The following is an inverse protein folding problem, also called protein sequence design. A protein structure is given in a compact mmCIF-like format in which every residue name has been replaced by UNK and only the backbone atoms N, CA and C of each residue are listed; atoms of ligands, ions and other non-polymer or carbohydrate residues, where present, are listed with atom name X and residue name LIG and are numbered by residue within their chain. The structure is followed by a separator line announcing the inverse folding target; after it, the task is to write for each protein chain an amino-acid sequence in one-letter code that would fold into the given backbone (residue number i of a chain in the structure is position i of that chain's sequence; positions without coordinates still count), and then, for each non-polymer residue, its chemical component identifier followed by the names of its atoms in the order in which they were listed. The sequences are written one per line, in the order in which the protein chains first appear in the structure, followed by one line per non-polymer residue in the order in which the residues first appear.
data_IF_704015744173
#
_entry.id   IF_704015744173
#
_cell.length_a   1.000
_cell.length_b   1.000
_cell.length_c   1.000
_cell.angle_alpha   90.00
_cell.angle_beta   90.00
_cell.angle_gamma   90.00
#
_symmetry.space_group_name_H-M   'P 1'
#
loop_
_entity.id
_entity.type
_entity.pdbx_description
1 polymer ?
#
# COMPACT_ATOMS: atom_id res chain seq x y z
N UNK A 1 62.36 63.46 -31.72
CA UNK A 1 63.66 62.60 -31.64
C UNK A 1 63.15 61.63 -30.86
N UNK A 2 63.14 60.25 -31.90
CA UNK A 2 63.58 59.00 -31.45
C UNK A 2 63.79 58.41 -30.62
N UNK A 3 63.28 56.73 -30.37
CA UNK A 3 62.71 55.49 -31.09
C UNK A 3 62.70 54.51 -30.41
N UNK A 4 61.73 53.41 -31.04
CA UNK A 4 62.33 52.05 -30.97
C UNK A 4 62.47 51.20 -29.74
N UNK A 5 62.18 50.15 -29.55
CA UNK A 5 61.04 49.31 -30.21
C UNK A 5 61.28 47.55 -29.29
N UNK A 6 60.50 47.05 -29.41
CA UNK A 6 60.29 45.77 -28.34
C UNK A 6 58.97 44.96 -28.53
N UNK A 7 58.30 44.98 -29.60
CA UNK A 7 56.46 44.09 -29.46
C UNK A 7 57.32 42.52 -30.82
N UNK A 8 57.53 41.49 -29.71
CA UNK A 8 57.76 40.30 -30.45
C UNK A 8 55.90 39.77 -30.09
N UNK A 9 55.91 39.32 -31.86
CA UNK A 9 54.88 38.18 -31.89
C UNK A 9 55.15 37.07 -31.60
N UNK A 10 54.18 36.71 -30.03
CA UNK A 10 53.92 35.43 -30.14
C UNK A 10 52.44 35.00 -30.19
N UNK A 11 52.12 34.57 -31.67
CA UNK A 11 50.83 33.65 -32.05
C UNK A 11 51.03 32.18 -31.65
N UNK A 12 50.41 31.76 -30.52
CA UNK A 12 50.10 30.49 -30.48
C UNK A 12 48.58 30.30 -29.98
N UNK A 13 47.82 29.95 -31.06
CA UNK A 13 46.49 29.83 -30.74
C UNK A 13 46.38 28.40 -29.89
N UNK A 14 45.67 28.89 -28.73
CA UNK A 14 44.90 28.09 -27.68
C UNK A 14 43.59 28.29 -28.49
N UNK A 15 43.26 27.49 -28.85
CA UNK A 15 41.57 26.72 -29.20
C UNK A 15 41.02 25.98 -27.94
N UNK A 16 40.72 26.55 -27.15
CA UNK A 16 40.16 26.20 -25.78
C UNK A 16 39.00 25.21 -26.52
N UNK A 17 38.99 24.30 -26.66
CA UNK A 17 37.60 23.15 -26.88
C UNK A 17 36.72 23.39 -25.41
N UNK A 18 35.80 23.72 -25.71
CA UNK A 18 35.06 23.27 -24.08
C UNK A 18 35.29 22.05 -23.77
N UNK A 19 35.65 22.01 -22.93
CA UNK A 19 36.08 20.19 -22.35
C UNK A 19 34.19 19.99 -21.78
N UNK A 20 33.59 19.13 -22.82
CA UNK A 20 32.27 18.75 -22.38
C UNK A 20 32.44 18.05 -21.35
N UNK A 21 32.42 18.33 -20.15
CA UNK A 21 32.54 18.03 -18.65
C UNK A 21 30.96 17.20 -18.47
N UNK A 22 30.43 15.87 -19.13
CA UNK A 22 29.40 15.24 -18.30
C UNK A 22 29.68 15.14 -16.88
N UNK A 23 28.43 16.16 -16.73
CA UNK A 23 28.78 16.05 -15.05
C UNK A 23 27.44 15.50 -14.95
N UNK A 24 27.64 14.15 -14.82
CA UNK A 24 26.54 13.07 -13.93
C UNK A 24 26.17 13.37 -13.37
N UNK A 25 24.56 14.44 -13.13
CA UNK A 25 23.73 14.61 -11.89
C UNK A 25 24.01 13.91 -10.77
N UNK A 26 24.84 12.96 -10.21
CA UNK A 26 24.88 12.31 -8.96
C UNK A 26 23.73 12.64 -7.61
N UNK A 27 23.36 14.02 -7.83
CA UNK A 27 22.38 14.45 -6.98
C UNK A 27 20.90 14.04 -7.90
N UNK A 28 20.52 13.45 -8.96
CA UNK A 28 19.14 13.17 -9.43
C UNK A 28 19.91 11.62 -8.66
N UNK A 29 20.33 10.85 -8.84
CA UNK A 29 20.37 9.73 -7.97
C UNK A 29 20.10 9.58 -6.89
N UNK A 30 20.74 10.14 -6.06
CA UNK A 30 20.75 9.98 -4.64
C UNK A 30 19.32 10.57 -4.16
N UNK A 31 18.60 11.77 -4.97
CA UNK A 31 16.68 11.16 -4.76
C UNK A 31 15.68 10.32 -5.60
N UNK A 32 16.45 9.50 -6.34
CA UNK A 32 15.82 8.30 -6.68
C UNK A 32 16.27 7.17 -6.36
N UNK A 33 16.97 6.70 -5.79
CA UNK A 33 17.41 5.83 -4.89
C UNK A 33 16.58 5.14 -4.37
N UNK A 34 15.84 6.17 -3.08
CA UNK A 34 14.84 5.57 -2.09
C UNK A 34 13.77 4.96 -2.86
N UNK A 35 13.05 5.50 -3.81
CA UNK A 35 11.76 5.04 -4.49
C UNK A 35 12.16 4.26 -5.17
N UNK A 36 13.65 3.78 -5.89
CA UNK A 36 13.97 2.25 -6.57
C UNK A 36 14.08 1.72 -5.93
N UNK A 37 14.75 1.65 -4.51
CA UNK A 37 14.98 0.58 -3.61
C UNK A 37 13.48 0.09 -2.80
N UNK A 38 12.56 1.14 -2.75
CA UNK A 38 11.37 0.56 -2.19
C UNK A 38 10.46 0.06 -3.35
N UNK A 39 10.47 0.39 -4.13
CA UNK A 39 9.73 -0.49 -5.37
C UNK A 39 10.47 -1.86 -5.66
N UNK A 40 11.64 -1.78 -5.50
CA UNK A 40 12.23 -2.91 -5.61
C UNK A 40 12.31 -4.04 -4.48
N UNK A 41 11.58 -3.63 -3.25
CA UNK A 41 11.57 -4.21 -2.24
C UNK A 41 9.87 -4.85 -2.14
N UNK A 42 9.57 -4.14 -2.73
CA UNK A 42 7.88 -4.29 -3.20
C UNK A 42 8.08 -5.41 -3.93
N UNK A 43 8.45 -5.70 -5.51
CA UNK A 43 8.19 -6.49 -6.38
C UNK A 43 8.88 -7.40 -6.08
N UNK A 44 9.85 -7.29 -5.02
CA UNK A 44 11.18 -9.00 -4.88
C UNK A 44 10.17 -9.52 -3.60
N UNK A 45 9.40 -9.02 -2.34
CA UNK A 45 8.97 -9.63 -1.57
C UNK A 45 7.59 -10.00 -2.10
N UNK A 46 6.89 -9.28 -3.42
CA UNK A 46 5.57 -10.24 -3.84
C UNK A 46 6.18 -11.41 -4.22
N UNK A 47 6.99 -11.28 -5.14
CA UNK A 47 7.41 -12.65 -5.98
C UNK A 47 7.85 -13.55 -4.47
N UNK A 48 8.86 -13.56 -3.42
CA UNK A 48 8.66 -14.01 -2.54
C UNK A 48 7.72 -14.45 -1.56
N UNK A 49 6.06 -14.72 -2.06
CA UNK A 49 5.21 -14.91 -1.22
C UNK A 49 4.80 -13.88 -0.16
N UNK A 50 4.95 -12.53 -0.58
CA UNK A 50 4.72 -11.63 0.29
C UNK A 50 5.78 -11.21 1.77
N UNK A 51 7.18 -12.46 1.46
CA UNK A 51 7.59 -12.37 2.80
C UNK A 51 6.79 -13.66 3.90
N UNK A 52 6.08 -14.05 3.52
CA UNK A 52 5.65 -14.48 4.67
C UNK A 52 6.07 -15.81 5.58
N UNK A 53 7.33 -16.50 5.11
CA UNK A 53 7.55 -17.29 5.57
C UNK A 53 9.13 -16.97 6.73
N UNK A 54 8.97 -17.46 7.41
CA UNK A 54 9.95 -16.75 9.10
C UNK A 54 11.18 -16.68 7.81
N UNK A 55 11.75 -18.19 6.90
CA UNK A 55 13.24 -17.44 6.29
C UNK A 55 13.26 -15.90 6.20
N UNK A 56 12.69 -15.71 5.34
CA UNK A 56 12.87 -14.04 4.85
C UNK A 56 12.34 -13.19 5.92
N UNK A 57 12.08 -13.34 6.75
CA UNK A 57 12.18 -12.57 7.96
C UNK A 57 13.62 -12.00 8.63
N UNK A 58 14.01 -13.00 8.61
CA UNK A 58 15.75 -12.81 8.77
C UNK A 58 16.55 -12.35 8.18
N UNK A 59 16.60 -12.67 7.00
CA UNK A 59 17.14 -11.68 5.52
C UNK A 59 16.57 -10.24 5.45
N UNK A 60 15.34 -10.05 5.65
CA UNK A 60 15.13 -8.77 5.57
C UNK A 60 15.46 -7.85 6.96
N UNK A 61 15.40 -8.64 8.24
CA UNK A 61 15.67 -8.03 9.14
C UNK A 61 17.32 -7.75 9.16
N UNK A 62 17.98 -8.30 8.82
CA UNK A 62 19.64 -7.90 8.35
C UNK A 62 19.68 -7.52 7.60
N UNK A 63 19.20 -6.95 6.84
CA UNK A 63 19.29 -6.07 5.64
C UNK A 63 19.07 -4.74 5.73
N UNK A 64 17.82 -4.54 6.71
CA UNK A 64 17.21 -3.01 7.49
C UNK A 64 18.45 -3.00 8.54
N UNK A 65 19.03 -4.15 9.64
CA UNK A 65 19.72 -3.54 10.23
C UNK A 65 20.79 -3.01 9.36
N UNK A 66 21.19 -3.21 8.97
CA UNK A 66 22.76 -3.22 8.03
C UNK A 66 22.60 -1.66 7.76
N UNK A 67 21.44 -1.74 6.73
CA UNK A 67 20.95 0.00 6.65
C UNK A 67 20.91 1.15 7.56
N UNK A 68 20.08 0.28 9.12
CA UNK A 68 20.09 1.34 10.16
C UNK A 68 21.54 1.19 10.94
N UNK A 69 22.31 0.45 11.08
CA UNK A 69 23.72 0.77 11.33
C UNK A 69 24.99 1.36 10.38
N UNK A 70 24.47 1.53 9.02
CA UNK A 70 25.42 2.28 8.47
C UNK A 70 25.27 3.27 8.49
N UNK A 71 23.39 4.04 8.74
CA UNK A 71 22.86 5.34 8.58
C UNK A 71 23.36 5.90 10.35
N UNK A 72 23.50 5.00 11.29
CA UNK A 72 23.66 5.53 12.19
C UNK A 72 25.69 5.71 12.53
N UNK A 73 26.34 4.88 11.82
CA UNK A 73 27.54 5.48 11.33
C UNK A 73 28.55 5.94 10.74
N UNK A 74 27.49 6.28 9.58
CA UNK A 74 27.75 7.62 8.66
C UNK A 74 27.47 8.88 9.65
N UNK A 75 26.42 9.14 10.62
CA UNK A 75 25.44 10.21 10.59
C UNK A 75 26.90 11.01 11.94
N UNK A 76 27.25 12.32 11.24
CA UNK A 76 27.80 12.80 12.70
C UNK A 76 26.97 13.50 13.70
N UNK A 77 25.82 13.57 13.43
CA UNK A 77 24.72 13.77 14.71
C UNK A 77 23.50 12.90 14.18
N UNK A 78 22.66 12.17 15.26
CA UNK A 78 21.45 11.54 14.90
C UNK A 78 20.31 11.74 15.88
N UNK A 79 19.19 13.25 15.33
CA UNK A 79 17.93 13.75 15.67
C UNK A 79 17.30 13.05 15.52
N UNK A 80 16.30 12.60 16.71
CA UNK A 80 15.11 11.06 16.37
C UNK A 80 14.05 12.62 16.88
N UNK A 81 13.04 12.58 16.34
CA UNK A 81 11.87 13.36 16.87
C UNK A 81 10.67 12.51 18.03
N UNK A 82 10.08 12.62 18.72
CA UNK A 82 9.22 12.06 19.67
C UNK A 82 8.31 11.25 19.16
N UNK A 83 7.59 11.26 17.26
CA UNK A 83 6.98 10.50 16.97
C UNK A 83 7.68 9.52 16.48
N UNK A 84 9.11 9.52 15.47
CA UNK A 84 10.23 8.30 15.46
C UNK A 84 10.01 7.86 16.47
N UNK A 85 10.68 7.83 18.04
CA UNK A 85 10.62 7.53 18.88
C UNK A 85 9.57 6.77 19.00
N UNK A 86 8.64 7.34 19.29
CA UNK A 86 6.96 6.54 19.57
C UNK A 86 6.83 5.13 18.67
N UNK A 87 7.13 5.63 17.48
CA UNK A 87 6.79 4.64 16.36
C UNK A 87 7.74 3.24 16.63
N UNK A 88 8.64 3.66 16.63
CA UNK A 88 9.81 2.82 16.52
C UNK A 88 9.87 2.04 17.93
N UNK A 89 9.89 2.14 19.25
CA UNK A 89 9.67 2.44 20.78
C UNK A 89 8.73 1.29 20.65
N UNK A 90 7.37 1.64 19.95
CA UNK A 90 6.26 1.02 20.04
C UNK A 90 5.97 -0.56 19.32
N UNK A 91 6.56 -0.36 18.53
CA UNK A 91 6.70 -1.61 17.68
C UNK A 91 7.89 -2.47 18.12
N UNK A 92 8.97 -2.09 18.64
CA UNK A 92 9.66 -3.21 19.72
C UNK A 92 9.24 -3.01 20.73
N UNK A 93 8.29 -2.43 21.67
CA UNK A 93 7.50 -2.71 22.76
C UNK A 93 6.83 -3.97 22.26
N UNK A 94 6.00 -4.53 21.05
CA UNK A 94 5.11 -5.30 20.42
C UNK A 94 5.71 -6.12 20.61
N UNK A 95 6.80 -6.36 19.71
CA UNK A 95 8.06 -6.94 19.18
C UNK A 95 8.39 -8.07 21.16
N UNK A 96 8.91 -7.10 22.31
CA UNK A 96 9.26 -7.57 23.29
C UNK A 96 7.78 -8.23 23.89
N UNK A 97 6.50 -7.63 23.73
CA UNK A 97 5.36 -8.21 24.14
C UNK A 97 5.07 -9.06 23.63
N UNK A 98 5.56 -9.53 22.62
CA UNK A 98 5.15 -10.95 21.69
C UNK A 98 6.05 -12.20 22.50
N UNK A 99 7.19 -11.74 22.33
CA UNK A 99 8.36 -12.65 23.07
C UNK A 99 8.13 -13.04 24.38
N UNK A 100 7.84 -11.82 25.26
CA UNK A 100 7.78 -12.53 27.02
C UNK A 100 6.06 -13.04 26.84
N UNK A 101 5.01 -13.47 25.78
CA UNK A 101 4.06 -13.93 25.63
C UNK A 101 4.33 -15.69 25.86
N UNK A 102 5.55 -15.96 25.34
CA UNK A 102 6.40 -17.05 25.67
C UNK A 102 5.66 -17.58 26.90
N UNK A 103 6.36 -16.95 27.96
CA UNK A 103 5.90 -17.44 29.31
C UNK A 103 4.46 -18.28 29.72
N UNK A 104 3.20 -17.81 28.92
CA UNK A 104 2.06 -17.89 29.17
C UNK A 104 1.69 -18.66 27.57
N UNK A 105 2.01 -18.60 26.98
CA UNK A 105 1.45 -19.22 25.62
C UNK A 105 1.09 -20.93 25.49
N UNK A 106 0.43 -21.40 25.26
CA UNK A 106 0.30 -22.87 25.18
C UNK A 106 1.42 -23.40 24.29
N UNK A 107 2.47 -22.71 23.34
CA UNK A 107 3.49 -22.96 22.61
C UNK A 107 4.64 -21.52 22.44
N UNK A 108 5.41 -22.42 22.49
CA UNK A 108 6.55 -21.07 22.33
C UNK A 108 6.81 -20.73 20.96
N UNK A 109 6.70 -21.39 19.71
CA UNK A 109 6.86 -21.17 18.50
C UNK A 109 5.84 -20.18 18.22
N UNK A 110 4.66 -19.81 18.39
CA UNK A 110 4.12 -19.20 17.96
C UNK A 110 4.31 -17.32 18.33
N UNK A 111 4.51 -17.37 19.21
CA UNK A 111 4.79 -15.99 20.03
C UNK A 111 6.40 -15.98 19.92
N UNK A 112 6.97 -16.57 19.13
CA UNK A 112 8.79 -16.58 18.91
C UNK A 112 8.57 -16.29 17.50
N UNK A 113 8.06 -16.63 16.64
CA UNK A 113 7.43 -16.26 15.05
C UNK A 113 6.97 -15.05 14.69
N UNK A 114 5.63 -14.58 15.75
CA UNK A 114 5.44 -13.00 16.17
C UNK A 114 6.42 -11.97 15.94
N UNK A 115 7.45 -12.57 17.28
CA UNK A 115 8.22 -11.81 17.87
C UNK A 115 9.92 -11.64 16.35
N UNK A 116 9.65 -12.26 16.10
CA UNK A 116 10.64 -12.28 14.58
C UNK A 116 10.20 -11.41 14.00
N UNK A 117 8.85 -11.44 13.24
CA UNK A 117 8.04 -10.31 12.17
C UNK A 117 8.11 -9.11 12.74
N UNK A 118 7.61 -8.82 13.97
CA UNK A 118 7.83 -7.91 14.88
C UNK A 118 8.84 -7.37 14.88
N UNK A 119 9.88 -7.90 15.13
CA UNK A 119 11.68 -7.53 15.01
C UNK A 119 11.76 -7.24 13.85
N UNK A 120 11.51 -7.78 12.27
CA UNK A 120 11.36 -7.35 11.19
C UNK A 120 11.20 -5.65 10.92
N UNK A 121 9.57 -5.70 12.01
CA UNK A 121 8.71 -3.93 11.48
C UNK A 121 9.64 -3.27 12.03
N UNK A 122 10.09 -3.18 13.34
CA UNK A 122 10.83 -2.46 14.45
C UNK A 122 11.91 -1.93 13.96
N UNK A 123 12.96 -3.02 13.36
CA UNK A 123 14.04 -2.36 12.66
C UNK A 123 13.69 -1.46 10.89
N UNK A 124 13.55 -2.30 10.46
CA UNK A 124 12.71 -1.72 9.17
C UNK A 124 12.23 0.16 9.32
N UNK A 125 11.47 0.11 10.23
CA UNK A 125 11.00 1.11 10.83
C UNK A 125 12.05 2.45 11.18
N UNK A 126 12.75 1.62 11.82
CA UNK A 126 14.30 2.03 12.51
C UNK A 126 15.04 2.31 11.37
N UNK A 127 15.08 2.08 10.29
CA UNK A 127 16.23 2.10 8.86
C UNK A 127 15.61 3.45 8.43
N UNK A 128 14.32 3.26 8.08
CA UNK A 128 13.29 4.51 7.39
C UNK A 128 13.52 5.40 7.83
N UNK A 129 13.22 5.41 9.65
CA UNK A 129 13.52 6.82 10.20
C UNK A 129 14.91 7.60 10.10
N UNK A 130 15.81 6.72 10.23
CA UNK A 130 17.43 7.25 10.14
C UNK A 130 17.41 7.50 8.98
N UNK A 131 17.07 6.90 7.49
CA UNK A 131 17.50 7.36 6.09
C UNK A 131 16.79 8.02 5.68
N UNK A 132 15.11 8.19 5.45
CA UNK A 132 14.23 8.82 5.00
C UNK A 132 13.97 10.39 5.22
N UNK A 133 14.80 11.00 4.62
CA UNK A 133 14.68 12.40 4.98
C UNK A 133 13.18 12.99 4.62
N UNK A 134 12.27 14.03 4.74
CA UNK A 134 11.39 14.53 4.49
C UNK A 134 11.50 15.13 2.69
N UNK A 135 12.54 15.51 2.54
CA UNK A 135 12.76 15.69 0.62
C UNK A 135 12.37 14.47 0.14
N UNK A 136 12.73 13.14 0.89
CA UNK A 136 12.99 11.48 -0.16
C UNK A 136 11.82 10.79 0.11
N UNK A 137 10.72 11.30 0.58
CA UNK A 137 9.37 10.66 0.79
C UNK A 137 8.71 10.79 -0.02
N UNK A 138 8.79 11.47 -0.82
CA UNK A 138 8.11 11.58 -2.12
C UNK A 138 8.65 10.75 -3.22
N UNK A 139 9.86 10.60 -2.94
CA UNK A 139 10.44 8.94 -4.02
C UNK A 139 10.31 8.29 -3.61
N UNK A 140 10.84 7.93 -2.23
CA UNK A 140 10.01 6.23 -1.64
C UNK A 140 8.77 6.15 -1.92
N UNK A 141 7.58 6.79 -1.78
CA UNK A 141 5.88 6.27 -1.89
C UNK A 141 6.18 6.51 -3.22
N UNK A 142 6.43 7.29 -4.20
CA UNK A 142 6.49 6.99 -5.74
C UNK A 142 6.84 5.92 -6.29
N UNK A 143 8.37 4.95 -5.67
CA UNK A 143 8.71 3.88 -5.71
C UNK A 143 7.21 3.26 -5.28
N UNK A 144 7.24 3.07 -3.87
CA UNK A 144 5.98 1.69 -3.35
C UNK A 144 4.62 1.75 -4.57
N UNK A 145 4.89 2.76 -5.03
CA UNK A 145 3.27 3.66 -5.93
C UNK A 145 3.57 2.38 -7.53
N UNK A 146 5.20 2.60 -7.81
CA UNK A 146 5.33 1.75 -9.40
C UNK A 146 5.37 0.43 -8.95
N UNK A 147 6.03 0.09 -7.61
CA UNK A 147 6.27 -1.19 -7.38
C UNK A 147 5.02 -1.84 -7.33
N UNK A 148 4.24 -1.53 -6.67
CA UNK A 148 2.80 -1.98 -6.57
C UNK A 148 1.95 -1.79 -7.86
N UNK A 149 2.10 -1.13 -8.63
CA UNK A 149 2.06 -1.07 -10.44
C UNK A 149 2.50 -2.18 -10.91
N UNK A 150 3.81 -2.53 -10.74
CA UNK A 150 4.48 -3.71 -11.80
C UNK A 150 3.75 -4.97 -10.99
N UNK A 151 3.55 -5.24 -9.81
CA UNK A 151 2.84 -6.54 -9.36
C UNK A 151 1.66 -6.41 -9.91
N UNK A 152 1.14 -5.53 -10.00
CA UNK A 152 -0.31 -5.10 -10.45
C UNK A 152 -0.55 -5.69 -11.62
N UNK A 153 0.40 -5.31 -12.89
CA UNK A 153 0.50 -5.33 -14.35
C UNK A 153 0.84 -7.05 -14.42
N UNK A 154 1.96 -7.52 -13.29
CA UNK A 154 1.83 -9.37 -13.35
C UNK A 154 0.91 -9.76 -13.29
N UNK A 155 0.43 -9.72 -12.14
CA UNK A 155 -1.22 -10.20 -11.45
C UNK A 155 -1.69 -10.28 -12.88
N UNK A 156 -2.58 -9.01 -13.17
CA UNK A 156 -2.94 -8.94 -14.36
C UNK A 156 -2.88 -9.79 -15.65
N UNK A 157 -1.39 -9.94 -15.97
CA UNK A 157 -1.31 -10.79 -17.15
C UNK A 157 -0.81 -12.28 -16.75
N UNK A 158 -1.14 -12.78 -15.78
CA UNK A 158 -1.49 -13.76 -15.11
C UNK A 158 -3.35 -14.71 -15.69
N UNK A 159 -3.67 -13.71 -15.75
CA UNK A 159 -5.55 -13.38 -16.12
C UNK A 159 -5.80 -13.21 -17.32
N UNK A 160 -4.86 -12.19 -17.92
CA UNK A 160 -5.34 -11.88 -19.49
C UNK A 160 -4.61 -12.50 -21.06
N UNK A 161 -3.28 -13.48 -20.09
CA UNK A 161 -2.29 -14.08 -20.92
C UNK A 161 -1.85 -15.72 -20.09
N UNK A 162 -3.62 -16.52 -19.87
CA UNK A 162 -3.28 -17.66 -19.44
C UNK A 162 -2.42 -18.23 -20.37
N UNK A 163 -1.54 -19.60 -19.85
CA UNK A 163 -0.84 -20.29 -20.60
C UNK A 163 0.35 -19.38 -21.07
N UNK A 164 0.84 -18.33 -20.81
CA UNK A 164 1.95 -17.83 -21.37
C UNK A 164 2.82 -16.92 -20.21
N UNK A 165 1.86 -15.96 -19.08
CA UNK A 165 2.23 -15.97 -17.89
C UNK A 165 1.70 -16.92 -16.65
N UNK A 166 2.26 -16.56 -15.82
CA UNK A 166 1.43 -17.54 -14.92
C UNK A 166 1.94 -19.00 -14.25
N UNK A 167 2.56 -19.68 -15.61
CA UNK A 167 2.63 -21.51 -15.72
C UNK A 167 1.18 -21.68 -16.45
N UNK A 168 1.10 -23.14 -16.22
CA UNK A 168 0.07 -23.83 -16.42
C UNK A 168 -1.57 -23.50 -16.42
N UNK A 169 -1.87 -23.45 -17.17
CA UNK A 169 -3.53 -23.07 -17.12
C UNK A 169 -4.32 -24.14 -16.72
N UNK A 170 -5.37 -23.90 -15.38
CA UNK A 170 -6.22 -25.30 -14.59
C UNK A 170 -7.36 -24.21 -14.98
N UNK A 171 -8.50 -24.77 -15.58
CA UNK A 171 -9.56 -24.81 -15.45
C UNK A 171 -10.69 -24.56 -14.06
N UNK A 172 -9.69 -25.93 -13.66
CA UNK A 172 -10.65 -25.53 -12.03
C UNK A 172 -9.67 -24.99 -11.18
N UNK A 173 -8.58 -24.46 -11.21
CA UNK A 173 -8.13 -23.58 -10.53
C UNK A 173 -9.23 -22.52 -9.93
N UNK A 174 -9.12 -22.01 -8.89
CA UNK A 174 -10.09 -20.81 -8.53
C UNK A 174 -9.90 -19.10 -9.35
N UNK A 175 -10.94 -18.55 -9.36
CA UNK A 175 -11.38 -17.53 -9.92
C UNK A 175 -10.56 -16.26 -9.56
N UNK A 176 -10.08 -16.19 -8.27
CA UNK A 176 -9.18 -15.43 -7.65
C UNK A 176 -7.83 -14.77 -7.70
N UNK A 177 -7.61 -13.54 -8.22
CA UNK A 177 -6.29 -13.29 -8.54
C UNK A 177 -5.21 -12.94 -7.08
N UNK A 178 -4.28 -14.02 -7.09
CA UNK A 178 -3.15 -14.67 -5.67
C UNK A 178 -2.06 -14.17 -6.50
N UNK A 179 -1.66 -14.51 -7.24
CA UNK A 179 -0.05 -14.68 -8.11
C UNK A 179 0.25 -12.87 -7.84
N UNK A 180 1.72 -12.71 -7.90
CA UNK A 180 2.98 -13.62 -7.57
C UNK A 180 2.52 -13.88 -5.76
N UNK A 181 2.01 -13.34 -5.15
CA UNK A 181 1.98 -13.47 -3.30
C UNK A 181 1.46 -14.90 -2.93
N UNK A 182 0.49 -14.88 -3.76
CA UNK A 182 0.07 -16.48 -3.73
C UNK A 182 -1.78 -16.52 -2.60
N UNK A 183 -1.47 -15.15 -1.95
CA UNK A 183 -2.63 -15.16 -1.43
C UNK A 183 -3.47 -13.75 -1.73
N UNK A 184 -4.79 -13.70 -2.85
CA UNK A 184 -5.45 -13.03 -2.90
C UNK A 184 -5.89 -12.01 -2.06
N UNK A 185 -6.11 -12.01 -0.80
CA UNK A 185 -6.52 -10.67 0.75
C UNK A 185 -5.13 -10.20 0.57
N UNK A 186 -4.12 -10.40 0.72
CA UNK A 186 -2.43 -10.17 0.73
C UNK A 186 -2.50 -9.27 -0.57
N UNK A 187 -2.74 -10.04 -1.66
CA UNK A 187 -2.19 -8.85 -2.83
C UNK A 187 -3.64 -7.88 -2.87
N UNK A 188 -4.93 -8.12 -2.40
CA UNK A 188 -5.85 -7.07 -2.11
C UNK A 188 -5.19 -5.40 -1.44
N UNK A 189 -4.65 -6.62 -0.40
CA UNK A 189 -4.26 -5.10 0.25
C UNK A 189 -3.54 -4.26 0.02
N UNK A 190 -2.07 -4.80 -0.75
CA UNK A 190 -1.47 -4.15 -1.49
C UNK A 190 -1.23 -3.36 -2.00
N UNK A 191 -2.78 -3.69 -2.99
CA UNK A 191 -3.54 -2.90 -4.47
C UNK A 191 -4.00 -1.56 -3.73
N UNK A 192 -4.91 -2.49 -2.55
CA UNK A 192 -5.67 -0.68 -1.64
C UNK A 192 -4.42 -0.02 -1.26
N UNK A 193 -3.37 -0.39 -0.67
CA UNK A 193 -2.14 1.13 -0.40
C UNK A 193 -1.68 1.56 -1.44
N UNK A 194 -1.27 0.93 -2.95
CA UNK A 194 -0.99 1.72 -4.21
C UNK A 194 -2.27 2.23 -5.09
N UNK A 195 -3.84 2.06 -4.92
CA UNK A 195 -4.85 2.87 -4.96
C UNK A 195 -4.48 4.15 -4.14
N UNK A 196 -4.66 3.92 -2.87
CA UNK A 196 -4.94 5.20 -2.08
C UNK A 196 -3.49 6.20 -2.25
N UNK A 197 -2.44 6.05 -2.33
CA UNK A 197 -0.96 6.14 -2.73
C UNK A 197 -1.25 7.36 -4.06
N UNK A 198 -1.65 6.33 -4.78
CA UNK A 198 -1.57 6.79 -6.51
C UNK A 198 -3.03 8.02 -6.70
N UNK A 199 -3.79 7.55 -5.72
CA UNK A 199 -4.78 8.99 -5.72
C UNK A 199 -4.20 10.35 -5.58
N UNK A 200 -3.61 9.81 -3.94
CA UNK A 200 -2.48 11.18 -3.81
C UNK A 200 -1.97 11.82 -4.58
N UNK A 201 -1.31 10.90 -5.34
CA UNK A 201 -0.08 11.30 -6.48
C UNK A 201 -1.43 12.29 -7.28
N UNK A 202 -1.98 11.66 -8.03
CA UNK A 202 -2.76 11.76 -9.22
C UNK A 202 -3.53 13.34 -8.69
N UNK A 203 -3.59 13.57 -6.99
CA UNK A 203 -4.72 15.14 -6.82
C UNK A 203 -3.56 16.00 -6.45
N UNK A 204 -2.17 15.56 -5.98
CA UNK A 204 -1.62 16.67 -5.30
C UNK A 204 -0.14 16.83 -5.71
N UNK A 205 0.19 15.52 -6.75
CA UNK A 205 1.74 15.31 -7.06
C UNK A 205 2.21 16.32 -8.32
N UNK A 206 2.90 16.73 -9.12
CA UNK A 206 3.51 17.60 -9.51
C UNK A 206 3.05 16.88 -11.42
N UNK A 207 2.99 17.25 -11.94
CA UNK A 207 2.45 16.97 -13.59
C UNK A 207 3.55 15.54 -14.03
N UNK A 208 4.65 15.46 -13.65
CA UNK A 208 5.74 13.97 -13.81
C UNK A 208 5.09 13.16 -13.04
N UNK A 209 4.39 12.92 -11.80
CA UNK A 209 3.65 12.12 -11.03
C UNK A 209 2.35 11.94 -11.13
N UNK A 210 1.50 12.98 -11.37
CA UNK A 210 0.29 12.69 -11.48
C UNK A 210 -0.34 12.41 -12.49
N UNK A 211 0.10 12.57 -13.55
CA UNK A 211 -0.02 11.96 -14.31
C UNK A 211 -0.11 10.22 -14.75
N UNK A 212 1.49 9.53 -14.74
CA UNK A 212 1.44 8.56 -14.62
C UNK A 212 0.79 7.62 -13.24
N UNK A 213 0.24 8.52 -12.79
CA UNK A 213 0.16 7.66 -10.99
C UNK A 213 -1.67 7.78 -11.36
N UNK A 214 -2.06 8.57 -11.78
CA UNK A 214 -3.58 8.84 -12.19
C UNK A 214 -4.23 7.64 -13.69
N UNK A 215 -2.64 6.98 -14.39
CA UNK A 215 -3.05 6.01 -15.40
C UNK A 215 -2.88 5.04 -14.72
N UNK A 216 -1.94 4.47 -13.78
CA UNK A 216 -2.31 3.25 -12.83
C UNK A 216 -3.13 3.16 -12.45
N UNK A 217 -3.77 4.05 -11.48
CA UNK A 217 -5.34 3.61 -11.07
C UNK A 217 -6.33 2.85 -11.70
N UNK A 218 -5.94 2.64 -13.08
CA UNK A 218 -6.20 1.73 -13.98
C UNK A 218 -6.24 0.46 -13.87
N UNK A 219 -5.20 -0.41 -14.05
CA UNK A 219 -4.58 -1.69 -13.80
C UNK A 219 -4.85 -1.96 -12.36
N UNK A 220 -4.60 -1.22 -11.38
CA UNK A 220 -4.84 -1.26 -9.90
C UNK A 220 -6.04 -1.64 -9.63
N UNK A 221 -6.93 -1.35 -9.77
CA UNK A 221 -8.58 -0.83 -9.62
C UNK A 221 -9.01 -2.49 -10.65
N UNK A 222 -9.00 -2.70 -12.03
CA UNK A 222 -8.84 -4.26 -12.23
C UNK A 222 -8.17 -5.70 -11.59
N UNK A 223 -7.13 -5.33 -10.99
CA UNK A 223 -6.38 -6.15 -10.35
C UNK A 223 -7.03 -6.41 -8.95
N UNK A 224 -7.25 -5.27 -8.39
CA UNK A 224 -8.16 -5.39 -7.16
C UNK A 224 -9.47 -6.26 -7.41
N UNK A 225 -10.58 -5.88 -8.08
CA UNK A 225 -11.71 -6.29 -8.55
C UNK A 225 -11.40 -8.30 -8.95
N UNK A 226 -10.21 -8.50 -9.40
CA UNK A 226 -10.32 -9.96 -9.57
C UNK A 226 -9.58 -10.57 -8.62
N UNK A 227 -9.36 -9.81 -7.38
CA UNK A 227 -9.22 -10.53 -6.01
C UNK A 227 -10.08 -11.05 -5.18
N UNK A 228 -11.68 -10.70 -5.90
CA UNK A 228 -12.44 -10.74 -4.82
C UNK A 228 -12.40 -11.13 -3.79
N UNK A 229 -11.74 -9.89 -3.29
CA UNK A 229 -11.41 -9.84 -1.40
C UNK A 229 -12.07 -8.79 -0.96
N UNK A 230 -13.10 -9.55 -0.14
CA UNK A 230 -14.03 -8.30 0.58
C UNK A 230 -13.84 -7.42 1.20
N UNK A 231 -12.48 -7.73 2.40
CA UNK A 231 -11.52 -7.36 3.13
C UNK A 231 -10.75 -6.32 2.29
N UNK A 232 -10.21 -6.32 1.30
CA UNK A 232 -9.75 -5.37 0.30
C UNK A 232 -10.56 -4.28 0.14
N UNK A 233 -11.55 -4.29 -0.47
CA UNK A 233 -13.08 -3.75 -0.64
C UNK A 233 -13.53 -2.79 0.19
N UNK A 234 -13.85 -3.48 2.01
CA UNK A 234 -14.10 -2.71 3.29
C UNK A 234 -12.66 -1.32 3.06
N UNK A 235 -11.44 -2.28 3.08
CA UNK A 235 -10.17 -1.10 3.31
C UNK A 235 -10.16 0.04 2.41
N UNK A 236 -10.54 -0.69 1.34
CA UNK A 236 -10.25 0.84 0.21
C UNK A 236 -11.33 1.85 0.77
N UNK A 237 -12.80 1.64 1.17
CA UNK A 237 -13.44 2.20 1.57
C UNK A 237 -13.41 3.13 3.13
N UNK A 238 -12.78 2.24 3.73
CA UNK A 238 -12.10 2.96 5.04
C UNK A 238 -10.58 4.08 4.65
N UNK A 239 -10.43 3.90 3.50
CA UNK A 239 -9.25 4.57 3.24
C UNK A 239 -9.42 5.82 2.22
N UNK A 240 -11.01 5.63 1.62
CA UNK A 240 -11.06 6.94 0.93
C UNK A 240 -11.87 7.53 1.93
N UNK A 241 -12.94 6.70 2.36
CA UNK A 241 -13.96 7.44 3.86
C UNK A 241 -12.41 8.39 4.77
N UNK A 242 -11.50 8.03 5.30
CA UNK A 242 -10.45 8.73 5.83
C UNK A 242 -9.52 10.04 5.30
N UNK A 243 -9.75 9.65 4.13
CA UNK A 243 -9.01 10.13 3.19
C UNK A 243 -9.87 11.65 2.75
N UNK A 244 -11.39 11.55 2.64
CA UNK A 244 -12.11 12.09 2.46
C UNK A 244 -12.20 13.26 3.54
N UNK A 245 -11.80 12.81 4.69
CA UNK A 245 -12.20 13.09 6.18
C UNK A 245 -11.06 14.48 6.66
N UNK A 246 -9.93 13.44 5.82
CA UNK A 246 -8.65 14.81 6.38
C UNK A 246 -8.62 15.52 5.16
N UNK A 247 -9.21 15.34 3.99
CA UNK A 247 -8.92 16.42 2.69
C UNK A 247 -10.47 16.40 2.06
N UNK A 248 -11.47 17.60 2.52
CA UNK A 248 -12.94 17.23 2.15
C UNK A 248 -12.62 17.64 0.63
N UNK A 249 -12.47 18.72 -0.04
CA UNK A 249 -11.86 18.86 -0.95
C UNK A 249 -11.23 18.26 -2.19
N UNK A 250 -11.27 16.78 -2.20
CA UNK A 250 -10.22 15.91 -2.67
C UNK A 250 -11.67 14.91 -3.73
N UNK A 251 -12.90 15.81 -2.58
CA UNK A 251 -13.88 14.45 -2.88
C UNK A 251 -14.24 14.82 -5.12
N UNK A 252 -14.78 15.71 -5.24
CA UNK A 252 -14.84 15.84 -6.68
C UNK A 252 -13.66 15.81 -7.62
N UNK A 253 -11.74 15.80 -6.96
CA UNK A 253 -10.82 15.14 -8.07
C UNK A 253 -11.23 13.58 -7.96
N UNK A 254 -11.44 13.17 -6.42
CA UNK A 254 -11.62 11.55 -6.69
C UNK A 254 -12.60 11.11 -7.75
N UNK A 255 -14.01 11.61 -7.57
CA UNK A 255 -15.18 11.06 -8.29
C UNK A 255 -14.20 11.37 -9.74
N UNK A 256 -13.49 12.63 -10.38
CA UNK A 256 -13.23 12.08 -11.58
C UNK A 256 -11.79 11.35 -11.76
N UNK A 257 -11.76 10.40 -10.48
CA UNK A 257 -10.11 9.27 -11.17
C UNK A 257 -10.66 8.17 -11.27
N UNK A 258 -11.74 7.92 -10.13
CA UNK A 258 -12.83 6.84 -9.93
C UNK A 258 -13.61 6.44 -11.67
N UNK A 259 -13.55 7.08 -12.20
CA UNK A 259 -14.07 6.89 -13.64
C UNK A 259 -13.61 6.21 -14.66
N UNK A 260 -12.53 5.98 -14.53
CA UNK A 260 -11.36 5.41 -15.65
C UNK A 260 -11.07 3.86 -15.40
N UNK A 261 -11.13 4.13 -14.06
CA UNK A 261 -10.92 2.44 -13.04
C UNK A 261 -11.94 1.69 -12.59
N UNK A 262 -13.31 2.66 -12.79
CA UNK A 262 -14.56 1.96 -12.81
C UNK A 262 -14.87 1.42 -14.16
N UNK A 263 -14.49 2.21 -14.85
CA UNK A 263 -14.62 1.69 -16.55
C UNK A 263 -14.25 0.30 -16.63
N UNK A 264 -13.37 0.29 -16.60
CA UNK A 264 -12.28 -1.03 -16.79
C UNK A 264 -12.81 -1.95 -15.71
N UNK A 265 -13.07 -1.64 -14.50
CA UNK A 265 -13.88 -2.72 -13.81
C UNK A 265 -15.26 -3.54 -14.10
N UNK A 266 -16.11 -2.26 -14.83
CA UNK A 266 -16.92 -2.88 -15.68
C UNK A 266 -16.51 -3.51 -16.89
N UNK A 267 -15.57 -3.37 -17.82
CA UNK A 267 -15.38 -3.69 -18.90
C UNK A 267 -14.79 -5.75 -18.17
N UNK A 268 -14.18 -5.65 -17.32
CA UNK A 268 -13.87 -6.84 -16.37
C UNK A 268 -14.32 -7.78 -15.92
N UNK A 269 -15.81 -7.17 -15.63
CA UNK A 269 -16.88 -7.96 -14.63
C UNK A 269 -17.92 -8.63 -16.42
N UNK A 270 -17.73 -8.38 -17.29
CA UNK A 270 -18.42 -8.94 -18.69
C UNK A 270 -18.15 -10.50 -19.00
N UNK A 271 -16.81 -10.41 -18.98
CA UNK A 271 -16.00 -11.89 -19.48
C UNK A 271 -16.34 -12.84 -18.49
N UNK A 272 -17.34 -14.03 -18.96
CA UNK A 272 -17.39 -14.81 -17.97
C UNK A 272 -16.32 -16.04 -17.81
N UNK A 273 -15.14 -16.34 -18.82
CA UNK A 273 -14.07 -16.85 -18.42
C UNK A 273 -12.68 -16.26 -18.17
N UNK A 274 -13.07 -15.10 -17.25
CA UNK A 274 -12.09 -14.58 -16.27
C UNK A 274 -12.68 -13.85 -15.28
N UNK A 275 -13.74 -14.85 -14.67
CA UNK A 275 -14.83 -14.05 -13.30
C UNK A 275 -15.25 -15.85 -13.02
N UNK A 276 -15.14 -16.76 -13.97
CA UNK A 276 -15.75 -18.24 -13.15
C UNK A 276 -14.40 -19.33 -13.28
N UNK A 277 -14.51 -20.10 -12.95
CA UNK A 277 -14.04 -21.50 -13.33
C UNK A 277 -14.42 -22.51 -14.41
N UNK A 278 -13.78 -23.37 -14.70
CA UNK A 278 -14.40 -24.55 -15.57
C UNK A 278 -14.15 -24.45 -17.24
N UNK A 279 -13.77 -23.07 -17.60
CA UNK A 279 -13.99 -21.98 -19.03
C UNK A 279 -12.27 -22.37 -19.49
N UNK A 280 -12.55 -22.82 -20.84
CA UNK A 280 -11.43 -23.33 -22.11
C UNK A 280 -10.65 -22.38 -21.97
N UNK A 281 -9.16 -22.46 -22.18
CA UNK A 281 -7.91 -21.96 -22.03
C UNK A 281 -8.06 -21.18 -23.79
N UNK A 282 -8.69 -21.41 -24.73
CA UNK A 282 -8.54 -20.73 -25.50
C UNK A 282 -9.74 -19.49 -25.48
N UNK A 283 -11.00 -19.77 -24.88
CA UNK A 283 -11.51 -18.82 -24.70
C UNK A 283 -11.06 -17.51 -23.95
N UNK A 284 -10.22 -18.19 -22.37
CA UNK A 284 -9.89 -17.31 -21.06
C UNK A 284 -8.92 -16.35 -22.20
N UNK A 285 -7.92 -16.87 -23.10
CA UNK A 285 -6.85 -16.21 -24.29
C UNK A 285 -7.83 -15.00 -24.79
N UNK A 286 -8.65 -15.50 -25.33
CA UNK A 286 -9.40 -14.87 -26.51
C UNK A 286 -10.41 -13.27 -25.91
N UNK A 287 -11.13 -14.01 -24.32
CA UNK A 287 -11.37 -12.79 -23.58
C UNK A 287 -10.58 -12.19 -23.22
N UNK A 288 -9.64 -12.33 -22.35
CA UNK A 288 -7.85 -11.98 -21.67
C UNK A 288 -7.62 -10.63 -22.72
N UNK A 289 -7.42 -11.10 -24.16
CA UNK A 289 -6.91 -9.95 -24.98
C UNK A 289 -7.43 -8.88 -25.23
N UNK A 290 -8.77 -9.18 -25.52
CA UNK A 290 -10.05 -8.16 -25.75
C UNK A 290 -9.95 -7.38 -24.09
N UNK A 291 -9.83 -7.27 -23.48
CA UNK A 291 -9.99 -6.85 -21.90
C UNK A 291 -8.81 -5.98 -21.65
N UNK A 292 -7.38 -6.61 -22.19
CA UNK A 292 -6.20 -5.80 -22.08
C UNK A 292 -6.01 -5.12 -23.18
N UNK A 293 -6.44 -4.94 -24.24
CA UNK A 293 -6.44 -3.92 -25.29
C UNK A 293 -7.28 -2.34 -25.00
N UNK A 294 -8.68 -2.82 -23.99
CA UNK A 294 -9.60 -1.92 -23.85
C UNK A 294 -8.95 -1.05 -22.78
N UNK A 295 -8.29 -1.84 -21.76
CA UNK A 295 -7.81 -1.56 -20.51
C UNK A 295 -6.60 -0.53 -20.85
N UNK A 296 -5.87 -1.05 -22.04
CA UNK A 296 -4.58 0.16 -22.12
C UNK A 296 -5.12 1.95 -22.97
N UNK A 297 -6.34 1.14 -23.77
CA UNK A 297 -6.67 2.44 -24.39
C UNK A 297 -7.33 3.52 -23.30
N UNK A 298 -8.10 2.99 -21.88
CA UNK A 298 -8.31 3.58 -20.49
C UNK A 298 -7.15 4.37 -20.23
N UNK A 299 -6.36 3.64 -20.10
CA UNK A 299 -4.91 4.12 -19.30
C UNK A 299 -4.18 5.32 -19.78
N UNK A 300 -3.97 4.65 -21.20
CA UNK A 300 -3.90 5.62 -22.27
C UNK A 300 -4.62 7.15 -22.65
N UNK A 301 -5.80 6.78 -22.75
CA UNK A 301 -6.65 8.10 -22.62
C UNK A 301 -6.48 9.04 -21.33
N UNK A 302 -6.23 8.39 -20.32
CA UNK A 302 -6.30 9.26 -18.51
C UNK A 302 -5.01 9.66 -18.33
N UNK A 303 -4.05 9.03 -19.29
CA UNK A 303 -2.59 9.65 -19.48
C UNK A 303 -2.36 11.25 -20.02
N UNK A 304 -3.59 11.03 -21.29
CA UNK A 304 -3.40 12.17 -22.26
C UNK A 304 -4.69 13.47 -21.13
N UNK A 305 -5.29 12.80 -20.63
CA UNK A 305 -6.37 13.89 -19.77
C UNK A 305 -5.78 14.45 -18.48
N UNK A 306 -4.12 15.17 -18.75
CA UNK A 306 -4.10 15.98 -17.17
C UNK A 306 -4.92 16.27 -16.58
N UNK A 307 -4.97 15.85 -15.42
CA UNK A 307 -6.34 16.82 -14.37
C UNK A 307 -5.77 17.99 -14.61
N UNK A 308 -6.89 19.23 -15.02
CA UNK A 308 -6.80 20.18 -15.35
C UNK A 308 -6.33 20.94 -13.43
N UNK A 309 -5.06 21.21 -13.65
CA UNK A 309 -4.68 22.24 -12.11
C UNK A 309 -5.51 23.22 -12.03
N UNK A 310 -6.00 23.25 -11.13
CA UNK A 310 -6.74 24.01 -10.31
C UNK A 310 -5.73 25.37 -10.16
N UNK A 311 -5.50 26.76 -11.13
CA UNK A 311 -4.78 27.53 -10.58
C UNK A 311 -5.14 28.12 -9.30
N UNK A 312 -4.63 27.80 -8.21
CA UNK A 312 -4.60 28.86 -6.56
C UNK A 312 -5.03 30.11 -7.16
N UNK A 313 -6.49 30.50 -6.14
CA UNK A 313 -6.65 31.67 -6.27
C UNK A 313 -5.83 32.96 -6.58
N UNK A 314 -5.24 33.92 -7.04
CA UNK A 314 -4.06 35.12 -6.48
C UNK A 314 -4.78 35.66 -5.37
N UNK A 315 -3.64 35.12 -4.32
CA UNK A 315 -3.72 35.78 -3.30
C UNK A 315 -3.48 37.61 -3.25
N UNK A 316 -4.43 38.07 -2.93
CA UNK A 316 -4.61 39.89 -2.69
C UNK A 316 -3.17 40.10 -2.34
N UNK A 317 -2.43 40.72 -3.41
CA UNK A 317 -1.03 41.75 -3.17
C UNK A 317 -1.65 42.82 -2.09
N UNK A 318 -1.58 42.97 -0.73
CA UNK A 318 -1.66 44.39 -0.09
C UNK A 318 -0.71 44.61 -0.50
N UNK A 319 -0.77 46.12 -1.35
CA UNK A 319 0.24 47.17 -1.76
C UNK A 319 0.86 47.80 -0.42
N UNK A 320 1.44 47.26 0.07
CA UNK A 320 2.27 47.73 0.86
C UNK A 320 2.90 49.75 0.62
N UNK A 321 2.56 50.65 0.84
CA UNK A 321 3.29 51.69 0.88
C UNK A 321 4.43 51.73 1.09
N UNK A 322 5.60 51.87 0.14
CA UNK A 322 6.95 52.18 0.73
C UNK A 322 7.44 53.55 0.44
N UNK A 323 7.10 54.13 2.01
CA UNK A 323 7.49 55.35 2.17
C UNK A 323 9.30 55.19 2.02
N UNK A 324 9.85 56.16 0.87
CA UNK A 324 11.32 55.88 1.51
C UNK A 324 11.38 57.26 2.41
N UNK A 325 12.42 56.30 3.49
CA UNK A 325 12.85 57.24 4.49
C UNK A 325 14.32 57.49 4.31
N UNK A 326 14.77 58.94 3.62
CA UNK A 326 16.57 58.78 3.96
C UNK A 326 16.88 59.20 5.43
N UNK A 327 17.96 57.96 5.72
CA UNK A 327 19.32 58.55 6.65
C UNK A 327 19.27 59.87 6.51
N UNK A 328 19.53 60.54 7.03
CA UNK A 328 19.82 61.84 7.49
C UNK A 328 20.71 61.96 9.67
N UNK A 329 21.76 61.74 9.71
CA UNK A 329 22.35 61.62 11.06
C UNK A 329 22.30 63.43 11.38
N UNK A 330 22.16 63.10 12.30
CA UNK A 330 22.68 64.45 12.99
C UNK A 330 22.52 64.40 14.61
N UNK A 331 23.64 64.58 15.97
CA UNK A 331 23.78 64.37 17.03
C UNK A 331 23.05 65.00 18.24
N UNK A 332 23.23 64.38 19.35
CA UNK A 332 23.26 64.80 20.69
C UNK A 332 22.07 64.08 21.60
N UNK A 333 21.98 64.08 22.49
CA UNK A 333 21.37 64.38 24.04
C UNK A 333 21.13 63.41 24.48
N UNK A 334 22.16 63.08 25.91
CA UNK A 334 21.55 62.70 27.49
C UNK A 334 19.72 62.51 27.39
N UNK A 335 20.10 62.06 28.52
CA UNK A 335 19.23 61.91 29.94
C UNK A 335 18.19 60.66 29.93
N UNK A 336 18.45 59.66 30.97
CA UNK A 336 18.06 59.46 32.33
C UNK A 336 16.26 59.98 32.54
N UNK A 337 15.31 59.09 32.87
CA UNK A 337 15.47 58.19 34.35
C UNK A 337 14.73 57.62 34.28
N UNK A 338 14.03 56.31 35.00
CA UNK A 338 13.66 56.23 36.27
C UNK A 338 12.59 55.90 36.65
N UNK A 339 12.20 54.69 37.64
CA UNK A 339 10.78 54.71 38.64
C UNK A 339 9.76 53.79 37.27
N UNK A 340 9.17 52.76 37.86
CA UNK A 340 9.01 52.12 39.64
C UNK A 340 7.44 52.56 39.44
N UNK A 341 6.99 51.27 40.18
CA UNK A 341 5.32 51.29 40.73
C UNK A 341 4.32 50.62 40.00
N UNK A 342 4.16 48.94 40.49
CA UNK A 342 3.73 48.54 41.55
C UNK A 342 2.46 48.66 41.56
N UNK A 343 1.50 47.72 42.59
CA UNK A 343 0.33 47.34 43.21
C UNK A 343 -1.09 46.30 41.85
N UNK A 344 -1.21 44.98 42.08
CA UNK A 344 -1.79 44.26 42.89
C UNK A 344 -3.14 45.23 43.44
N UNK A 345 -3.77 43.79 42.99
CA UNK A 345 -5.62 43.52 43.63
C UNK A 345 -6.95 43.97 43.43
N UNK A 346 -7.67 42.90 43.61
CA UNK A 346 -8.95 42.72 43.93
C UNK A 346 -10.20 43.48 42.86
N UNK A 347 -11.33 42.58 42.34
CA UNK A 347 -12.08 41.78 42.85
C UNK A 347 -13.06 42.07 43.13
N UNK A 348 -14.59 40.86 43.09
CA UNK A 348 -15.81 40.66 43.07
C UNK A 348 -16.41 41.97 42.11
N UNK A 349 -17.84 41.41 41.08
CA UNK A 349 -18.48 40.62 41.70
C UNK A 349 -20.25 40.95 41.08
N UNK A 350 -20.84 40.19 40.74
CA UNK A 350 -22.19 40.48 40.78
C UNK A 350 -23.17 40.39 39.36
N UNK A 351 -23.76 39.27 38.82
CA UNK A 351 -24.61 39.05 37.75
C UNK A 351 -25.72 40.54 37.67
N UNK A 352 -27.16 39.88 36.93
CA UNK A 352 -27.55 39.52 35.80
C UNK A 352 -28.06 40.35 34.88
N UNK A 353 -28.66 40.43 33.37
CA UNK A 353 -29.97 41.15 33.12
C UNK A 353 -30.53 39.68 32.00
N UNK A 354 -32.15 40.36 31.80
CA UNK A 354 -33.23 38.94 31.29
C UNK A 354 -34.00 39.75 30.55
N UNK A 355 -34.83 38.98 30.31
CA UNK A 355 -36.11 38.40 29.39
C UNK A 355 -36.27 38.78 27.83
N UNK A 356 -36.92 38.27 27.36
CA UNK A 356 -38.67 37.64 27.56
C UNK A 356 -38.86 36.48 26.64
N UNK A 357 -40.31 36.33 27.19
CA UNK A 357 -41.39 35.26 27.07
C UNK A 357 -42.54 35.23 26.30
N UNK A 358 -43.11 34.50 25.54
CA UNK A 358 -44.85 34.10 25.54
C UNK A 358 -44.59 33.12 24.36
N UNK A 359 -44.94 31.71 24.83
CA UNK A 359 -46.46 31.38 25.12
C UNK A 359 -47.82 31.40 24.81
N UNK A 360 -48.52 30.93 23.68
CA UNK A 360 -48.88 28.88 24.24
C UNK A 360 -49.77 28.78 22.94
N UNK A 361 -50.29 27.56 22.72
CA UNK A 361 -51.20 26.49 23.36
C UNK A 361 -51.52 25.27 22.51
N UNK A 362 -51.53 24.18 22.62
CA UNK A 362 -52.14 23.18 23.38
C UNK A 362 -52.93 22.53 23.18
N UNK A 363 -52.84 21.18 22.74
CA UNK A 363 -54.10 20.04 22.93
C UNK A 363 -53.06 18.55 22.73
N UNK A 364 -52.94 17.65 23.69
CA UNK A 364 -53.61 16.53 23.95
C UNK A 364 -54.02 15.43 23.06
N UNK A 365 -53.77 14.70 22.56
CA UNK A 365 -53.45 13.18 23.65
C UNK A 365 -52.73 11.92 22.44
N UNK A 366 -52.20 10.89 23.12
CA UNK A 366 -51.85 10.50 24.23
C UNK A 366 -51.33 8.60 23.64
N UNK A 367 -50.31 8.46 24.75
CA UNK A 367 -49.95 7.13 25.62
C UNK A 367 -49.58 5.99 24.77
N UNK A 368 -48.75 4.80 24.73
CA UNK A 368 -48.23 4.75 25.89
C UNK A 368 -46.93 4.10 25.24
N UNK A 369 -46.36 3.53 26.24
CA UNK A 369 -44.74 3.13 26.30
C UNK A 369 -44.60 1.66 27.25
N UNK A 370 -44.11 0.37 27.54
CA UNK A 370 -43.05 0.13 26.70
C UNK A 370 -42.20 -0.79 27.38
N UNK A 371 -41.04 -1.41 27.07
CA UNK A 371 -40.07 -2.00 27.60
C UNK A 371 -40.35 -3.78 27.69
N UNK A 372 -39.55 -4.23 27.25
CA UNK A 372 -38.36 -5.51 28.36
C UNK A 372 -38.00 -7.00 27.68
N UNK A 373 -36.53 -6.78 27.91
CA UNK A 373 -35.94 -8.02 28.44
C UNK A 373 -35.72 -9.07 27.18
N UNK A 374 -34.25 -9.72 27.14
CA UNK A 374 -33.41 -10.52 27.21
C UNK A 374 -34.48 -12.22 26.87
N UNK A 375 -34.18 -12.62 26.02
CA UNK A 375 -34.55 -14.83 25.73
C UNK A 375 -33.56 -14.77 24.95
N UNK A 376 -32.77 -16.11 25.08
CA UNK A 376 -31.88 -17.00 24.61
C UNK A 376 -33.05 -18.06 23.81
N UNK A 377 -32.56 -18.62 22.65
CA UNK A 377 -32.85 -20.41 22.17
C UNK A 377 -34.35 -20.51 21.42
N UNK A 378 -34.19 -21.11 20.30
CA UNK A 378 -33.43 -22.48 20.44
C UNK A 378 -33.41 -22.66 18.91
N UNK A 379 -32.62 -23.85 18.51
CA UNK A 379 -32.70 -24.85 16.85
C UNK A 379 -33.43 -25.52 17.17
N UNK A 380 -33.66 -25.78 15.50
CA UNK A 380 -34.61 -27.40 15.74
C UNK A 380 -33.32 -28.23 14.99
N UNK A 381 -33.31 -29.80 16.16
CA UNK A 381 -33.03 -30.63 15.15
C UNK A 381 -34.04 -31.66 15.56
N UNK A 382 -33.91 -32.20 14.33
CA UNK A 382 -34.51 -33.55 13.90
C UNK A 382 -35.83 -34.28 13.77
N UNK A 383 -36.36 -34.52 12.24
CA UNK A 383 -36.71 -35.65 12.23
C UNK A 383 -36.79 -36.33 10.14
N UNK A 384 -35.61 -36.81 9.98
CA UNK A 384 -35.88 -38.61 10.01
C UNK A 384 -37.32 -39.31 9.27
N UNK A 385 -37.19 -38.88 7.87
CA UNK A 385 -38.01 -39.47 6.87
C UNK A 385 -37.78 -40.00 5.76
N UNK A 386 -37.62 -41.34 6.26
CA UNK A 386 -36.98 -42.64 4.95
C UNK A 386 -38.22 -42.52 3.95
N UNK A 387 -37.60 -42.58 2.85
CA UNK A 387 -38.68 -43.16 1.67
C UNK A 387 -37.37 -43.98 1.05
N UNK A 388 -37.83 -45.04 0.16
CA UNK A 388 -37.40 -45.59 -0.69
C UNK A 388 -37.60 -45.61 -2.12
N UNK A 389 -37.28 -46.14 -2.99
CA UNK A 389 -38.37 -46.00 -4.47
C UNK A 389 -37.04 -47.51 -5.19
N UNK A 390 -36.98 -48.06 -4.84
CA UNK A 390 -36.50 -49.61 -6.07
C UNK A 390 -37.05 -48.76 -7.31
N UNK A 391 -36.13 -49.70 -8.60
CA UNK A 391 -36.21 -50.33 -9.99
C UNK A 391 -35.74 -49.30 -10.95
N UNK A 392 -34.73 -49.55 -11.37
CA UNK A 392 -34.22 -50.61 -12.45
C UNK A 392 -34.36 -50.00 -13.89
N UNK A 393 -33.74 -50.69 -14.76
CA UNK A 393 -32.81 -51.73 -15.37
C UNK A 393 -31.56 -50.94 -16.47
N UNK A 394 -30.86 -51.81 -17.29
CA UNK A 394 -30.45 -52.46 -18.57
C UNK A 394 -28.73 -51.66 -18.55
N UNK A 395 -27.76 -52.11 -18.66
CA UNK A 395 -26.90 -52.30 -19.53
C UNK A 395 -26.68 -53.39 -20.65
N UNK A 396 -25.80 -53.25 -21.70
CA UNK A 396 -25.46 -54.71 -21.77
C UNK A 396 -23.64 -54.07 -22.43
N UNK A 397 -23.24 -54.38 -21.85
CA UNK A 397 -21.93 -55.81 -22.07
C UNK A 397 -21.57 -56.28 -23.61
N UNK A 398 -20.11 -55.98 -23.08
CA UNK A 398 -18.82 -56.79 -24.11
C UNK A 398 -17.87 -56.01 -25.35
N UNK A 399 -16.64 -56.30 -25.48
CA UNK A 399 -15.63 -57.00 -26.31
C UNK A 399 -14.65 -56.39 -25.86
N UNK A 400 -13.83 -57.98 -25.56
CA UNK A 400 -12.32 -58.12 -26.29
C UNK A 400 -11.42 -56.86 -26.54
N UNK A 401 -9.66 -57.03 -26.46
CA UNK A 401 -9.32 -58.12 -25.86
C UNK A 401 -7.42 -57.71 -26.05
N UNK A 402 -6.57 -58.23 -25.54
CA UNK A 402 -5.20 -58.05 -25.86
C UNK A 402 -4.51 -56.99 -25.27
N UNK A 403 -3.16 -57.36 -24.42
CA UNK A 403 -2.63 -58.10 -24.32
C UNK A 403 -1.08 -57.92 -25.13
N UNK A 404 -0.40 -57.50 -23.72
CA UNK A 404 0.93 -57.31 -23.86
C UNK A 404 2.06 -57.86 -22.59
N UNK A 405 2.87 -59.03 -22.44
CA UNK A 405 3.94 -58.81 -21.61
C UNK A 405 4.69 -58.96 -21.81
N UNK A 406 5.89 -58.85 -21.27
CA UNK A 406 7.40 -59.23 -21.40
C UNK A 406 8.29 -57.75 -21.16
N UNK A 407 9.14 -57.60 -20.52
CA UNK A 407 10.26 -58.36 -20.35
C UNK A 407 10.86 -57.16 -18.51
N UNK A 408 11.28 -58.14 -17.85
CA UNK A 408 12.20 -58.91 -17.05
C UNK A 408 13.45 -57.68 -17.04
N UNK A 409 13.73 -56.84 -15.82
CA UNK A 409 15.11 -57.35 -15.33
C UNK A 409 15.05 -57.53 -13.69
N UNK A 410 16.21 -58.62 -13.17
CA UNK A 410 16.09 -58.97 -11.68
C UNK A 410 17.45 -58.00 -11.00
N UNK A 411 16.97 -58.01 -10.03
CA UNK A 411 17.92 -57.62 -8.96
C UNK A 411 17.73 -56.55 -7.71
N UNK A 412 17.96 -56.55 -6.62
CA UNK A 412 17.70 -57.94 -5.46
C UNK A 412 17.44 -57.41 -4.37
N UNK A 413 16.99 -58.63 -3.42
CA UNK A 413 16.18 -58.64 -2.45
C UNK A 413 16.28 -57.26 -1.14
N UNK A 414 15.49 -56.72 -0.29
CA UNK A 414 15.14 -56.65 0.73
C UNK A 414 13.74 -56.84 1.48
N UNK A 415 13.81 -57.79 2.19
CA UNK A 415 13.12 -58.18 3.23
C UNK A 415 12.18 -57.43 3.84
N UNK A 416 10.81 -57.51 3.77
CA UNK A 416 9.85 -56.42 3.99
C UNK A 416 9.41 -57.02 5.46
N UNK A 417 9.45 -55.91 6.52
CA UNK A 417 8.71 -56.00 8.23
C UNK A 417 7.58 -55.92 7.97
N UNK A 418 6.98 -56.96 8.84
CA UNK A 418 5.62 -56.84 9.32
C UNK A 418 5.15 -55.92 10.34
N UNK A 419 3.93 -55.12 9.80
CA UNK A 419 3.67 -54.20 11.23
C UNK A 419 2.86 -54.82 12.60
N UNK A 420 3.73 -54.47 13.65
CA UNK A 420 2.50 -54.94 14.51
C UNK A 420 1.64 -54.52 14.76
N UNK A 421 0.34 -55.49 15.50
CA UNK A 421 -0.98 -54.69 16.24
C UNK A 421 -0.86 -54.00 17.46
N UNK A 422 -0.88 -53.18 18.14
CA UNK A 422 -1.35 -52.46 19.08
C UNK A 422 -2.20 -53.27 20.49
N UNK A 423 -1.42 -53.16 21.58
CA UNK A 423 -2.01 -53.81 22.86
C UNK A 423 -3.24 -52.69 23.57
N UNK A 424 -4.15 -53.66 23.87
CA UNK A 424 -4.93 -52.79 25.08
C UNK A 424 -4.11 -52.60 26.04
N UNK A 425 -4.35 -51.21 26.97
CA UNK A 425 -4.17 -50.22 28.20
C UNK A 425 -4.60 -51.44 29.45
N UNK A 426 -4.09 -51.73 30.60
CA UNK A 426 -4.57 -52.59 31.64
C UNK A 426 -5.27 -51.59 31.90
N UNK A 427 -6.91 -52.02 32.96
CA UNK A 427 -7.57 -51.24 34.20
C UNK A 427 -6.98 -52.35 35.34
N UNK A 428 -7.10 -50.97 36.11
CA UNK A 428 -7.15 -51.68 37.95
C UNK A 428 -5.18 -51.66 38.57
#
# INVERSE_FOLDING_TARGET
MHGRAGRSCDLLGSTGAPADTWRIRLRSLTILAPGAAAGAAVVTLAFASGGYHPADHGLLTLAFALVALTAVLAADEVSLDRRSLALVGGLAGLTLWALASVVWAPAAAWPVLDAERGLLYAVAAAALVLVVTRERVTSLLAGVVAGVTAVSLYALATRLFPGHVGGAYDPSSGYQLSEPIGYWNALGLLLVLGVLLGAGFALRGESMLRVPAGAALVPLGVALYFTFSRGAVVALLVGIVVLLALEPRAATGLATLTLAPAAGILLASRPPALTRAGETLATAQAQGQRLAARCSELRGRRGGLGVPARRGAPSHLSRGRQTCRHSRGDRRGRARTRSRGARRWAGRGRRPCSRGVRAGSATDLGRARPAAALGLRPRPCGLLGSRRTDGGTRAPARGRGRGLRATLDRGAAGRPQRPRRPQPVPRD
#
